data_IF_652440029575
#
_entry.id   IF_652440029575
#
_cell.length_a   1.000
_cell.length_b   1.000
_cell.length_c   1.000
_cell.angle_alpha   90.00
_cell.angle_beta   90.00
_cell.angle_gamma   90.00
#
_symmetry.space_group_name_H-M   'P 1'
#
loop_
_entity.id
_entity.type
_entity.pdbx_description
1 polymer ?
#
# COMPACT_ATOMS: atom_id res chain seq x y z
N UNK A 1 15.21 5.16 1.90
CA UNK A 1 14.05 5.28 0.81
C UNK A 1 12.54 4.67 2.02
N UNK A 2 11.77 5.85 1.94
CA UNK A 2 10.58 5.73 2.68
C UNK A 2 9.60 4.55 1.80
N UNK A 3 9.20 3.53 2.51
CA UNK A 3 8.46 2.32 1.83
C UNK A 3 7.35 2.04 2.47
N UNK A 4 6.47 3.01 2.12
CA UNK A 4 4.78 3.03 2.28
C UNK A 4 4.04 3.41 1.15
N UNK A 5 3.51 2.24 0.66
CA UNK A 5 2.62 2.13 -0.17
C UNK A 5 1.02 2.63 -0.57
N UNK A 6 0.82 2.50 0.94
CA UNK A 6 -0.76 3.26 1.46
C UNK A 6 -1.05 4.72 1.92
N UNK A 7 -1.19 5.59 1.00
CA UNK A 7 -1.10 6.81 1.56
C UNK A 7 -2.65 7.49 2.32
N UNK A 8 -3.39 6.43 2.28
CA UNK A 8 -5.28 6.60 3.27
C UNK A 8 -5.74 5.29 3.28
N UNK A 9 -6.19 5.51 4.41
CA UNK A 9 -7.45 4.20 4.41
C UNK A 9 -8.67 4.73 3.89
N UNK A 10 -9.19 4.33 3.18
CA UNK A 10 -10.50 4.72 2.53
C UNK A 10 -12.22 4.56 3.60
N UNK A 11 -12.32 3.14 3.89
CA UNK A 11 -12.95 2.42 4.87
C UNK A 11 -12.18 1.33 5.63
N UNK A 12 -12.54 1.14 6.80
CA UNK A 12 -12.03 -0.37 7.54
C UNK A 12 -13.43 -0.56 8.50
N UNK A 13 -13.39 -2.30 8.13
CA UNK A 13 -14.05 -2.93 8.71
C UNK A 13 -13.48 -3.85 9.79
N UNK A 14 -13.52 -4.04 11.12
CA UNK A 14 -12.74 -4.29 11.93
C UNK A 14 -12.45 -5.92 11.45
N UNK A 15 -11.59 -7.06 11.19
CA UNK A 15 -11.42 -8.24 11.11
C UNK A 15 -12.13 -8.60 9.76
N UNK A 16 -12.62 -7.89 9.00
CA UNK A 16 -13.65 -8.12 7.31
C UNK A 16 -13.00 -7.78 6.97
N UNK A 17 -13.02 -6.15 6.76
CA UNK A 17 -12.44 -5.67 5.56
C UNK A 17 -11.74 -4.17 5.63
N UNK A 18 -10.87 -3.66 4.70
CA UNK A 18 -10.27 -2.58 4.76
C UNK A 18 -10.08 -1.90 2.94
N UNK A 19 -10.60 -0.95 2.58
CA UNK A 19 -9.96 -0.18 1.42
C UNK A 19 -9.21 0.83 1.36
N UNK A 20 -8.17 1.17 1.10
CA UNK A 20 -7.18 2.14 0.57
C UNK A 20 -7.12 2.31 -0.26
N UNK A 21 -6.35 3.75 -0.30
CA UNK A 21 -5.73 4.43 -1.54
C UNK A 21 -4.28 4.56 -1.58
N UNK A 22 -3.94 4.22 -2.63
CA UNK A 22 -2.12 4.76 -3.22
C UNK A 22 -2.09 5.20 -4.44
N UNK A 23 -1.82 6.76 -4.60
CA UNK A 23 -2.04 8.10 -5.26
C UNK A 23 -0.26 7.31 -5.89
N UNK A 24 -0.27 7.39 -7.55
CA UNK A 24 0.78 7.42 -8.49
C UNK A 24 1.07 8.43 -8.68
N UNK A 25 2.75 9.38 -8.94
CA UNK A 25 2.80 10.45 -9.37
C UNK A 25 3.88 9.96 -9.89
N UNK A 26 4.46 10.26 -11.22
CA UNK A 26 5.72 10.42 -12.36
C UNK A 26 7.00 10.43 -11.56
N UNK A 27 6.64 11.04 -10.25
CA UNK A 27 7.59 11.88 -9.77
C UNK A 27 8.56 10.31 -8.54
N UNK A 28 7.86 9.07 -8.62
CA UNK A 28 8.06 8.42 -8.14
C UNK A 28 9.28 7.16 -8.55
N UNK A 29 10.72 6.97 -8.04
CA UNK A 29 11.65 6.91 -8.45
C UNK A 29 11.78 5.66 -9.50
N UNK A 30 10.63 4.18 -9.24
CA UNK A 30 10.41 3.05 -10.07
C UNK A 30 9.62 3.63 -11.16
N UNK A 31 8.83 4.69 -11.38
CA UNK A 31 8.42 4.43 -12.63
C UNK A 31 8.95 5.12 -13.56
N UNK A 32 10.72 5.75 -13.17
CA UNK A 32 11.57 5.78 -14.26
C UNK A 32 12.07 4.81 -14.83
N UNK A 33 11.87 3.70 -14.13
CA UNK A 33 13.20 2.40 -14.72
C UNK A 33 12.06 1.36 -14.91
N UNK A 34 10.65 1.87 -14.83
CA UNK A 34 9.61 0.72 -14.88
C UNK A 34 8.33 1.02 -16.03
N UNK A 35 8.63 1.30 -17.13
CA UNK A 35 9.52 1.12 -18.21
C UNK A 35 10.21 2.66 -18.74
N UNK A 36 11.58 2.72 -19.01
CA UNK A 36 11.86 4.12 -19.70
C UNK A 36 10.85 4.28 -20.83
N UNK A 37 10.24 5.80 -20.35
CA UNK A 37 9.57 6.27 -22.21
C UNK A 37 7.92 5.49 -22.03
N UNK A 38 7.59 4.76 -21.03
CA UNK A 38 6.26 3.86 -20.37
C UNK A 38 6.09 3.22 -19.18
N UNK A 39 5.59 4.14 -18.63
CA UNK A 39 5.93 3.97 -17.31
C UNK A 39 4.35 3.15 -16.77
N UNK A 40 4.77 2.42 -15.94
CA UNK A 40 3.74 1.21 -15.46
C UNK A 40 4.10 0.88 -13.92
N UNK A 41 3.22 0.94 -13.14
CA UNK A 41 3.51 0.68 -11.60
C UNK A 41 3.96 -1.31 -11.67
N UNK A 42 5.03 -1.38 -11.15
CA UNK A 42 5.55 -2.65 -10.95
C UNK A 42 4.50 -3.55 -10.42
N UNK A 43 4.26 -4.79 -10.42
CA UNK A 43 2.86 -5.41 -9.62
C UNK A 43 3.34 -6.38 -8.95
N UNK A 44 4.57 -5.85 -8.35
CA UNK A 44 5.18 -6.34 -6.75
C UNK A 44 5.03 -5.49 -5.76
N UNK A 45 4.60 -4.19 -6.67
CA UNK A 45 4.32 -3.18 -5.96
C UNK A 45 2.62 -2.76 -5.64
N UNK A 46 2.03 -3.28 -6.25
CA UNK A 46 0.72 -3.59 -5.70
C UNK A 46 0.29 -4.29 -4.69
N UNK A 47 1.12 -5.70 -5.23
CA UNK A 47 1.27 -6.96 -4.33
C UNK A 47 1.46 -6.25 -2.69
N UNK A 48 2.87 -5.56 -2.36
CA UNK A 48 3.20 -4.92 -1.89
C UNK A 48 1.77 -4.14 -0.87
N UNK A 49 1.62 -3.09 -1.66
CA UNK A 49 0.31 -2.08 -1.06
C UNK A 49 -1.04 -3.20 -0.40
N UNK A 50 -1.27 -4.48 -1.48
CA UNK A 50 -2.46 -5.22 -0.21
C UNK A 50 -2.04 -5.61 0.58
N UNK A 51 -0.45 -5.83 0.55
CA UNK A 51 0.20 -6.59 1.96
C UNK A 51 -0.25 -5.74 3.14
N UNK A 52 0.50 -4.01 2.52
CA UNK A 52 0.47 -3.26 3.30
C UNK A 52 -1.12 -2.73 4.37
N UNK A 53 -1.68 -2.71 3.28
CA UNK A 53 -3.57 -2.64 4.16
C UNK A 53 -3.70 -4.14 4.80
N UNK A 54 -3.61 -5.12 4.16
CA UNK A 54 -3.90 -6.23 5.42
C UNK A 54 -3.44 -6.27 6.77
N UNK A 55 -2.30 -6.03 6.78
CA UNK A 55 -1.85 -5.35 7.73
C UNK A 55 -2.19 -4.54 8.91
N UNK A 56 -2.57 -3.35 8.24
CA UNK A 56 -3.04 -2.35 8.56
C UNK A 56 -4.99 -2.92 9.37
N UNK A 57 -5.25 -3.70 8.73
CA UNK A 57 -6.85 -4.41 8.81
C UNK A 57 -6.49 -5.60 10.30
N UNK A 58 -4.77 -6.29 10.11
CA UNK A 58 -4.94 -6.70 11.05
C UNK A 58 -4.69 -5.95 12.50
N UNK A 59 -3.90 -5.83 12.23
CA UNK A 59 -3.35 -4.07 13.68
C UNK A 59 -4.55 -3.97 14.66
N UNK A 60 -5.63 -3.31 13.59
CA UNK A 60 -7.08 -3.45 14.23
C UNK A 60 -7.90 -3.77 14.89
N UNK A 61 -8.11 -5.15 13.97
CA UNK A 61 -8.55 -6.29 14.68
C UNK A 61 -7.70 -6.59 15.80
N UNK A 62 -6.48 -6.71 16.15
CA UNK A 62 -5.91 -7.07 17.23
C UNK A 62 -5.48 -5.78 18.40
N UNK A 63 -5.95 -4.81 18.31
CA UNK A 63 -6.55 -3.51 19.15
C UNK A 63 -4.62 -3.00 19.45
N UNK A 64 -3.85 -3.23 18.18
CA UNK A 64 -3.02 -2.70 17.73
C UNK A 64 -1.70 -3.66 18.79
N UNK A 65 -1.99 -5.08 19.50
CA UNK A 65 -0.69 -5.42 20.40
C UNK A 65 0.00 -6.20 19.90
N UNK A 66 -0.05 -5.91 18.65
CA UNK A 66 1.34 -6.61 18.78
C UNK A 66 1.85 -5.60 17.04
N UNK A 67 1.79 -3.99 16.92
CA UNK A 67 2.19 -3.31 16.15
C UNK A 67 3.70 -3.06 15.58
N UNK A 68 4.55 -3.80 16.32
CA UNK A 68 5.98 -4.06 15.79
C UNK A 68 6.66 -3.21 14.90
#
# INVERSE_FOLDING_TARGET
MRFALVDRIVSLERGESISTVKNLSLAEEYLADHFPGFPVLPGVLMLEALVQSGAWLMRDAEDFRYST
#
